data_IF_459579748761
#
_entry.id   IF_459579748761
#
_cell.length_a   1.000
_cell.length_b   1.000
_cell.length_c   1.000
_cell.angle_alpha   90.00
_cell.angle_beta   90.00
_cell.angle_gamma   90.00
#
_symmetry.space_group_name_H-M   'P 1'
#
loop_
_entity.id
_entity.type
_entity.pdbx_description
1 polymer ?
#
# COMPACT_ATOMS: atom_id res chain seq x y z
N UNK A 1 19.29 9.99 -8.34
CA UNK A 1 17.81 10.14 -7.41
C UNK A 1 17.80 8.34 -7.13
N UNK A 2 16.85 8.77 -5.57
CA UNK A 2 17.34 7.19 -5.17
C UNK A 2 16.11 6.28 -5.70
N UNK A 3 16.30 5.10 -5.40
CA UNK A 3 15.38 3.74 -5.97
C UNK A 3 14.14 3.91 -5.29
N UNK A 4 13.31 4.90 -5.61
CA UNK A 4 12.23 4.85 -4.96
C UNK A 4 10.98 6.05 -5.77
N UNK A 5 9.65 5.74 -5.46
CA UNK A 5 8.44 6.66 -5.52
C UNK A 5 7.77 6.71 -4.83
N UNK A 6 6.56 7.93 -4.69
CA UNK A 6 6.02 8.38 -4.00
C UNK A 6 4.89 8.68 -4.21
N UNK A 7 3.20 8.29 -3.52
CA UNK A 7 2.43 8.92 -4.24
C UNK A 7 1.54 9.92 -2.66
N UNK A 8 1.37 11.01 -2.99
CA UNK A 8 0.22 11.73 -1.86
C UNK A 8 -0.78 11.35 -2.22
N UNK A 9 -2.02 10.86 -1.31
CA UNK A 9 -3.46 10.88 -1.22
C UNK A 9 -4.07 11.65 -0.47
N UNK A 10 -4.70 13.07 -0.67
CA UNK A 10 -5.62 13.90 0.29
C UNK A 10 -6.66 12.86 0.57
N UNK A 11 -7.12 13.12 2.03
CA UNK A 11 -7.99 12.20 2.24
C UNK A 11 -9.25 13.28 2.98
N UNK A 12 -10.02 13.95 1.66
CA UNK A 12 -10.92 14.70 1.91
C UNK A 12 -11.91 14.04 2.82
N UNK A 13 -12.05 15.19 4.22
CA UNK A 13 -13.34 15.27 4.90
C UNK A 13 -13.11 13.29 5.59
N UNK A 14 -12.35 12.81 5.29
CA UNK A 14 -12.03 11.45 5.92
C UNK A 14 -10.94 11.49 6.96
N UNK A 15 -11.12 11.26 8.64
CA UNK A 15 -9.43 10.86 9.38
C UNK A 15 -8.68 10.24 8.92
N UNK A 16 -9.16 8.62 8.08
CA UNK A 16 -7.54 7.92 7.85
C UNK A 16 -7.96 6.78 6.37
N UNK A 17 -7.32 6.59 5.77
CA UNK A 17 -7.35 5.31 4.62
C UNK A 17 -6.85 4.41 5.49
N UNK A 18 -6.69 3.94 6.75
CA UNK A 18 -6.21 2.31 7.15
C UNK A 18 -7.06 2.19 7.57
N UNK A 19 -8.92 2.40 7.68
CA UNK A 19 -9.73 1.50 8.18
C UNK A 19 -10.67 1.14 6.82
N UNK A 20 -11.88 0.70 6.92
CA UNK A 20 -12.82 0.65 5.99
C UNK A 20 -14.01 2.17 5.69
N UNK A 21 -14.41 2.66 5.00
CA UNK A 21 -15.29 3.80 4.62
C UNK A 21 -16.25 3.50 6.03
N UNK A 22 -17.00 2.44 6.21
CA UNK A 22 -18.13 2.34 7.09
C UNK A 22 -17.51 1.79 8.39
N UNK A 23 -16.76 2.25 9.14
CA UNK A 23 -16.01 1.84 10.19
C UNK A 23 -15.95 3.16 10.84
N UNK A 24 -15.69 3.40 12.51
CA UNK A 24 -16.52 4.43 12.93
C UNK A 24 -14.82 4.06 14.45
N UNK A 25 -14.02 3.27 14.50
CA UNK A 25 -13.17 3.21 15.86
C UNK A 25 -11.99 3.73 14.77
N UNK A 26 -11.25 4.92 15.10
CA UNK A 26 -10.20 5.11 14.75
C UNK A 26 -8.98 5.86 15.96
N UNK A 27 -8.11 5.19 15.67
CA UNK A 27 -6.43 5.70 16.21
C UNK A 27 -6.62 7.32 16.12
N UNK A 28 -5.95 7.76 17.25
CA UNK A 28 -5.89 9.14 16.91
C UNK A 28 -4.70 9.54 15.91
N UNK A 29 -4.36 10.76 15.75
CA UNK A 29 -3.26 10.68 14.66
C UNK A 29 -2.75 11.31 15.49
N UNK A 30 -1.49 11.04 14.70
CA UNK A 30 0.48 11.75 15.55
C UNK A 30 0.48 12.88 15.50
N UNK A 31 -0.17 13.52 17.11
CA UNK A 31 0.44 14.90 17.47
C UNK A 31 1.74 16.00 16.47
N UNK A 32 2.74 15.01 16.31
CA UNK A 32 4.20 15.53 16.28
C UNK A 32 4.21 15.68 14.63
N UNK A 33 2.58 15.37 13.42
CA UNK A 33 2.59 15.41 12.08
C UNK A 33 2.17 17.29 12.23
N UNK A 34 3.14 17.36 10.80
CA UNK A 34 2.36 19.11 10.52
C UNK A 34 0.88 19.12 9.83
N UNK A 35 -0.01 20.02 9.89
CA UNK A 35 -1.03 20.23 9.68
C UNK A 35 -1.19 19.24 8.29
N UNK A 36 -0.14 19.68 6.98
CA UNK A 36 -0.47 19.31 5.55
C UNK A 36 -0.31 17.55 5.63
N UNK A 37 0.80 17.10 6.42
CA UNK A 37 1.04 15.29 6.83
C UNK A 37 0.26 14.89 7.23
N UNK A 38 -1.13 15.59 8.21
CA UNK A 38 -1.99 15.05 8.83
C UNK A 38 -3.54 14.71 7.93
N UNK A 39 -3.42 15.18 6.45
CA UNK A 39 -4.04 15.85 5.54
C UNK A 39 -3.90 14.46 4.31
N UNK A 40 -3.01 13.75 4.53
CA UNK A 40 -3.61 12.58 3.93
C UNK A 40 -2.32 11.72 4.29
N UNK A 41 -1.94 10.25 2.96
CA UNK A 41 -1.56 9.29 3.18
C UNK A 41 0.08 9.09 1.72
N UNK A 42 0.97 9.10 2.29
CA UNK A 42 1.95 8.65 1.59
C UNK A 42 1.93 7.60 1.22
N UNK A 43 1.70 6.93 -0.03
CA UNK A 43 2.24 5.64 -0.79
C UNK A 43 3.39 5.48 -1.23
N UNK A 44 4.13 4.98 -0.88
CA UNK A 44 5.76 4.90 -0.78
C UNK A 44 6.42 3.84 -1.69
N UNK A 45 7.17 3.69 -3.03
CA UNK A 45 7.36 2.43 -2.98
C UNK A 45 8.61 2.67 -3.10
N UNK A 46 9.85 1.53 -2.49
CA UNK A 46 10.64 1.70 -2.36
C UNK A 46 10.99 -0.43 -3.96
N UNK A 47 11.75 0.39 -4.38
CA UNK A 47 12.03 -0.15 -5.51
C UNK A 47 13.21 -1.53 -4.98
N UNK A 48 12.47 -3.18 -5.60
CA UNK A 48 11.01 -3.37 -6.53
C UNK A 48 9.89 -3.62 -5.66
N UNK A 49 10.21 -4.30 -4.45
CA UNK A 49 9.63 -5.01 -3.77
C UNK A 49 8.97 -4.52 -2.88
N UNK A 50 8.85 -3.56 -2.25
CA UNK A 50 8.49 -2.76 -0.86
C UNK A 50 7.85 -1.67 -0.39
N UNK A 51 6.11 -1.61 -0.10
CA UNK A 51 5.80 -0.06 -0.48
C UNK A 51 5.53 0.11 1.25
N UNK A 52 6.05 1.24 1.27
CA UNK A 52 5.94 1.31 2.92
C UNK A 52 4.70 2.97 2.78
N UNK A 53 3.36 2.58 3.44
CA UNK A 53 2.44 3.70 3.26
C UNK A 53 2.42 4.54 5.15
N UNK A 54 2.74 5.72 4.63
CA UNK A 54 1.99 6.44 6.18
C UNK A 54 1.38 7.18 6.21
N UNK A 55 0.14 6.98 6.79
CA UNK A 55 -0.76 7.31 7.23
C UNK A 55 -0.84 8.12 8.77
N UNK A 56 -1.91 9.23 9.05
CA UNK A 56 -1.47 10.27 9.97
C UNK A 56 -1.92 9.44 10.99
N UNK A 57 -2.40 8.23 11.36
CA UNK A 57 -2.62 7.27 12.51
C UNK A 57 -1.85 6.06 12.91
N UNK A 58 -1.29 6.35 11.44
CA UNK A 58 -0.47 4.58 11.74
C UNK A 58 0.26 4.49 10.39
N UNK A 59 1.29 3.52 10.41
CA UNK A 59 2.05 2.94 8.99
C UNK A 59 2.22 1.64 8.77
N UNK A 60 2.22 1.28 7.26
CA UNK A 60 1.88 -0.59 7.08
C UNK A 60 2.90 -0.63 5.86
N UNK A 61 3.59 -1.88 5.84
CA UNK A 61 4.25 -2.09 4.69
C UNK A 61 3.96 -3.20 4.04
N UNK A 62 3.61 -3.48 3.18
CA UNK A 62 3.96 -4.36 1.94
C UNK A 62 5.02 -5.23 1.47
N UNK A 63 5.86 -6.06 2.23
CA UNK A 63 7.37 -6.72 1.86
C UNK A 63 6.57 -7.92 0.61
N UNK A 64 7.39 -7.65 -0.43
CA UNK A 64 6.86 -9.31 -1.07
C UNK A 64 8.32 -9.53 -1.89
N UNK A 65 8.35 -10.93 -2.00
CA UNK A 65 9.29 -11.64 -1.58
C UNK A 65 9.02 -12.86 -2.81
N UNK A 66 9.40 -12.21 -3.92
CA UNK A 66 9.36 -13.75 -5.34
C UNK A 66 9.43 -14.96 -4.83
N UNK A 67 9.41 -16.11 -5.43
CA UNK A 67 9.13 -17.38 -5.53
C UNK A 67 9.51 -17.97 -6.93
N UNK A 68 9.38 -17.30 -7.72
CA UNK A 68 9.61 -17.70 -8.98
C UNK A 68 9.04 -16.43 -9.25
N UNK A 69 8.35 -17.24 -11.08
CA UNK A 69 8.18 -16.55 -12.06
C UNK A 69 6.41 -16.13 -11.65
N UNK A 70 5.91 -16.96 -11.23
CA UNK A 70 4.41 -16.79 -11.22
C UNK A 70 4.00 -17.05 -9.54
N UNK A 71 4.87 -16.92 -8.98
CA UNK A 71 4.48 -17.19 -7.34
C UNK A 71 5.56 -15.71 -6.54
N UNK A 72 4.93 -15.30 -5.81
CA UNK A 72 4.84 -14.32 -4.44
C UNK A 72 4.85 -14.84 -3.09
N UNK A 73 5.36 -14.22 -1.44
CA UNK A 73 4.57 -14.23 -0.84
C UNK A 73 5.08 -12.94 -0.59
N UNK A 74 3.75 -12.06 0.07
CA UNK A 74 3.29 -11.18 0.68
C UNK A 74 3.34 -11.00 2.19
N UNK A 75 4.21 -10.53 2.71
CA UNK A 75 4.16 -10.03 4.50
C UNK A 75 3.70 -8.53 4.51
N UNK A 76 2.42 -8.70 5.02
CA UNK A 76 2.02 -7.20 5.43
C UNK A 76 2.21 -7.06 7.13
N UNK A 77 2.61 -5.66 7.09
CA UNK A 77 2.97 -5.34 8.69
C UNK A 77 2.57 -4.23 8.85
N UNK A 78 2.80 -3.84 10.06
CA UNK A 78 1.99 -2.28 10.66
C UNK A 78 2.87 -1.83 11.90
N UNK A 79 2.89 -0.83 12.05
CA UNK A 79 3.10 -0.01 13.35
C UNK A 79 2.22 1.25 13.48
N UNK A 80 2.69 1.36 15.17
CA UNK A 80 2.04 2.63 15.56
C UNK A 80 2.72 3.52 17.11
N UNK A 81 2.26 4.59 17.08
CA UNK A 81 2.72 5.50 18.39
C UNK A 81 2.67 4.94 19.45
N UNK A 82 3.91 4.55 20.15
CA UNK A 82 3.98 3.62 21.49
C UNK A 82 2.68 4.75 22.49
N UNK A 83 2.22 5.40 22.75
CA UNK A 83 1.57 6.28 23.16
C UNK A 83 -0.18 5.34 22.97
N UNK A 84 -0.17 4.96 21.57
CA UNK A 84 -1.11 4.54 21.07
C UNK A 84 -1.19 3.02 20.92
N UNK A 85 -0.70 2.40 21.27
CA UNK A 85 -0.71 1.03 21.67
C UNK A 85 -0.70 0.90 23.34
N UNK A 86 -0.11 2.18 24.05
CA UNK A 86 -0.47 1.82 25.39
C UNK A 86 -1.95 2.50 25.90
N UNK A 87 -2.89 2.27 25.01
CA UNK A 87 -4.48 3.34 25.18
C UNK A 87 -5.38 1.96 25.45
N UNK A 88 -5.76 1.91 26.37
CA UNK A 88 -6.50 0.92 27.29
C UNK A 88 -8.07 0.22 25.94
N UNK A 89 -8.19 1.12 24.65
CA UNK A 89 -9.16 0.69 23.77
C UNK A 89 -8.22 0.04 22.86
N UNK A 90 -6.96 -0.07 22.62
CA UNK A 90 -6.28 -0.03 21.69
C UNK A 90 -6.60 -0.87 20.72
N UNK A 91 -6.41 -2.31 21.25
CA UNK A 91 -7.13 -3.96 21.32
C UNK A 91 -8.23 -4.09 20.59
N UNK A 92 -9.33 -2.74 20.87
CA UNK A 92 -10.00 -3.23 20.24
C UNK A 92 -10.23 -2.13 19.10
N UNK A 93 -9.90 -1.07 18.95
CA UNK A 93 -10.07 0.10 18.08
C UNK A 93 -9.11 -0.75 16.79
N UNK A 94 -7.58 -1.32 17.02
CA UNK A 94 -7.30 -1.68 15.67
C UNK A 94 -7.94 -2.55 15.22
N UNK A 95 -8.81 -3.46 15.80
CA UNK A 95 -9.42 -4.28 15.04
C UNK A 95 -9.60 -4.04 13.61
N UNK A 96 -10.24 -2.65 13.86
CA UNK A 96 -10.72 -2.28 12.63
C UNK A 96 -9.71 -1.98 11.18
N UNK A 97 -8.39 -1.26 11.92
CA UNK A 97 -7.47 -1.58 10.91
C UNK A 97 -6.74 -2.63 10.01
N UNK A 98 -6.99 -4.25 10.89
CA UNK A 98 -6.80 -5.62 10.47
C UNK A 98 -7.74 -6.39 9.45
N UNK A 99 -9.07 -5.65 9.57
CA UNK A 99 -10.13 -5.78 8.78
C UNK A 99 -10.64 -5.11 7.28
N UNK A 100 -9.65 -3.71 7.67
CA UNK A 100 -9.28 -3.28 6.44
C UNK A 100 -8.21 -3.93 5.69
N UNK A 101 -6.94 -4.67 6.24
CA UNK A 101 -5.92 -4.73 5.67
C UNK A 101 -6.31 -5.97 5.14
N UNK A 102 -7.05 -6.76 5.46
CA UNK A 102 -7.21 -8.56 5.70
C UNK A 102 -8.28 -8.49 4.52
N UNK A 103 -9.14 -7.79 4.07
CA UNK A 103 -10.09 -7.35 3.21
C UNK A 103 -9.16 -7.48 1.81
N UNK A 104 -8.47 -5.78 1.82
CA UNK A 104 -7.56 -5.47 0.78
C UNK A 104 -6.77 -6.54 0.35
N UNK A 105 -6.26 -7.05 0.86
CA UNK A 105 -5.01 -7.68 0.14
C UNK A 105 -5.39 -8.87 -0.36
N UNK A 106 -6.58 -9.73 0.15
CA UNK A 106 -7.20 -10.42 -0.83
C UNK A 106 -8.07 -9.92 -1.58
N UNK A 107 -8.77 -8.99 -1.81
CA UNK A 107 -9.14 -8.04 -3.13
C UNK A 107 -7.80 -8.21 -4.23
N UNK A 108 -6.68 -7.34 -3.53
CA UNK A 108 -5.43 -7.44 -4.31
C UNK A 108 -4.67 -8.52 -4.90
N UNK A 109 -4.84 -9.56 -4.05
CA UNK A 109 -4.37 -11.14 -4.55
C UNK A 109 -5.33 -11.31 -5.63
N UNK A 110 -6.51 -11.36 -5.38
CA UNK A 110 -7.53 -11.95 -6.41
C UNK A 110 -6.88 -11.29 -8.32
N UNK A 111 -7.18 -9.86 -8.02
CA UNK A 111 -6.91 -9.42 -9.00
C UNK A 111 -5.53 -9.77 -9.78
N UNK A 112 -4.36 -9.55 -8.74
CA UNK A 112 -2.86 -10.20 -9.30
C UNK A 112 -2.91 -11.72 -9.95
N UNK A 113 -3.65 -12.46 -9.04
CA UNK A 113 -3.68 -14.14 -9.90
C UNK A 113 -4.54 -13.75 -11.19
N UNK A 114 -6.03 -13.16 -11.24
CA UNK A 114 -6.41 -12.93 -12.73
C UNK A 114 -5.68 -12.19 -13.72
N UNK A 115 -5.12 -11.31 -13.56
CA UNK A 115 -3.76 -10.73 -14.20
C UNK A 115 -2.77 -12.09 -14.92
N UNK A 116 -2.18 -12.37 -13.90
CA UNK A 116 -1.15 -13.40 -14.37
C UNK A 116 -1.64 -14.35 -14.90
N UNK A 117 -3.07 -15.12 -15.06
CA UNK A 117 -3.91 -16.12 -15.76
C UNK A 117 -3.66 -15.84 -17.06
N UNK A 118 -4.33 -14.32 -17.22
CA UNK A 118 -4.29 -13.37 -18.66
C UNK A 118 -3.12 -13.04 -19.21
N UNK A 119 -1.92 -13.26 -18.49
CA UNK A 119 -0.42 -13.04 -19.21
C UNK A 119 -0.13 -14.06 -19.29
N UNK A 120 -0.35 -15.08 -19.07
CA UNK A 120 -0.38 -16.51 -19.45
C UNK A 120 -0.78 -17.09 -20.72
N UNK A 121 -1.72 -16.20 -21.51
CA UNK A 121 -2.47 -16.68 -22.58
C UNK A 121 -1.12 -16.47 -23.69
N UNK A 122 -0.92 -17.32 -24.72
CA UNK A 122 -0.41 -16.61 -25.88
C UNK A 122 -0.36 -15.75 -26.80
N UNK A 123 -1.58 -14.96 -27.03
CA UNK A 123 -1.91 -14.05 -27.81
C UNK A 123 -2.03 -12.92 -26.86
N UNK A 124 -1.27 -12.10 -26.06
CA UNK A 124 -1.33 -10.92 -25.36
C UNK A 124 -0.49 -9.52 -25.81
N UNK A 125 -1.25 -8.62 -26.06
CA UNK A 125 -0.51 -7.37 -26.38
C UNK A 125 -0.45 -6.73 -25.14
N UNK A 126 0.65 -6.20 -24.89
CA UNK A 126 0.75 -5.05 -23.60
C UNK A 126 0.00 -3.87 -23.59
N UNK A 127 -0.83 -3.99 -22.79
CA UNK A 127 -1.73 -2.83 -22.34
C UNK A 127 -1.28 -1.25 -22.31
N UNK A 128 -2.01 -0.24 -22.39
CA UNK A 128 -1.75 1.22 -22.46
C UNK A 128 -2.11 1.58 -21.00
N UNK A 129 -1.07 2.33 -20.35
CA UNK A 129 -1.14 2.90 -18.61
C UNK A 129 -2.12 4.16 -18.59
N UNK A 130 -3.41 4.30 -17.50
CA UNK A 130 -4.13 4.61 -17.72
C UNK A 130 -2.93 6.67 -17.26
N UNK A 131 -3.71 7.74 -16.86
CA UNK A 131 -3.50 8.64 -15.94
C UNK A 131 -2.87 8.66 -14.58
N UNK A 132 -3.41 7.98 -13.91
CA UNK A 132 -3.34 7.16 -12.69
C UNK A 132 -2.43 6.12 -12.30
N UNK A 133 -1.66 5.90 -13.64
CA UNK A 133 -0.92 4.40 -13.27
C UNK A 133 0.30 4.94 -13.58
N UNK A 134 0.74 6.59 -13.25
CA UNK A 134 2.45 6.71 -13.25
C UNK A 134 3.44 6.60 -13.07
N UNK A 135 2.76 5.72 -11.75
CA UNK A 135 4.14 5.25 -10.84
C UNK A 135 4.05 3.62 -11.27
N UNK A 136 3.12 2.75 -11.79
CA UNK A 136 3.08 1.55 -12.24
C UNK A 136 4.57 1.87 -13.16
N UNK A 137 3.73 2.44 -14.49
CA UNK A 137 4.88 3.44 -15.42
C UNK A 137 6.03 3.12 -14.77
N UNK A 138 6.29 3.77 -13.95
CA UNK A 138 7.93 4.41 -13.44
C UNK A 138 8.63 3.28 -13.32
N UNK A 139 7.97 2.24 -12.10
CA UNK A 139 8.17 0.88 -11.73
C UNK A 139 8.73 0.18 -13.36
N UNK A 140 8.14 0.29 -14.48
CA UNK A 140 8.08 -0.62 -15.35
C UNK A 140 9.76 -0.14 -16.01
N UNK A 141 9.65 0.96 -16.64
CA UNK A 141 10.86 1.65 -16.99
C UNK A 141 11.60 1.22 -16.35
N UNK A 142 12.03 1.72 -14.91
CA UNK A 142 13.11 1.44 -13.70
C UNK A 142 13.66 -0.01 -13.76
N UNK A 143 12.90 -1.07 -13.95
CA UNK A 143 13.06 -2.68 -14.67
C UNK A 143 13.60 -2.85 -15.92
N UNK A 144 13.33 -2.18 -16.85
CA UNK A 144 13.61 -2.33 -18.36
C UNK A 144 15.00 -1.91 -17.81
N UNK A 145 15.30 -0.53 -17.54
CA UNK A 145 16.31 -0.17 -17.24
C UNK A 145 17.77 -1.39 -16.62
N UNK A 146 16.82 -2.28 -16.06
CA UNK A 146 18.32 -2.94 -15.27
C UNK A 146 18.24 -4.15 -15.84
N UNK A 147 17.20 -5.13 -16.84
CA UNK A 147 17.06 -5.97 -17.15
C UNK A 147 17.26 -5.79 -19.20
N UNK A 148 17.27 -5.14 -19.52
CA UNK A 148 18.05 -4.56 -20.72
C UNK A 148 18.89 -4.18 -21.34
N UNK A 149 19.85 -4.77 -22.31
CA UNK A 149 21.38 -3.58 -22.05
C UNK A 149 20.78 -2.98 -23.44
#
# INVERSE_FOLDING_TARGET
>A
AGEWSCLFVYVDGKKTLSILPNSTQTLPINPDLSKEQQRGTFFTNIYPCTQFVFAPDSMWWLAIQPQGPTRSRLEVGSCFAESTIAAPDFQKTIQSYFERWDTATAEDNAICEAQQIGQSVQARPQGRFAEEEHLVHELAIWTLDRILD
#
